data_IF_534967475483
#
_entry.id   IF_534967475483
#
_cell.length_a   1.000
_cell.length_b   1.000
_cell.length_c   1.000
_cell.angle_alpha   90.00
_cell.angle_beta   90.00
_cell.angle_gamma   90.00
#
_symmetry.space_group_name_H-M   'P 1'
#
loop_
_entity.id
_entity.type
_entity.pdbx_description
1 polymer ?
#
# COMPACT_ATOMS: atom_id res chain seq x y z
N UNK A 1 -8.47 6.21 0.31
CA UNK A 1 -6.77 5.85 -0.17
C UNK A 1 -6.47 7.69 -0.59
N UNK A 2 -6.89 8.33 -1.00
CA UNK A 2 -6.40 9.66 -1.72
C UNK A 2 -5.65 10.48 -0.22
N UNK A 3 -6.59 10.30 0.95
CA UNK A 3 -6.59 10.83 2.43
C UNK A 3 -4.78 10.39 2.64
N UNK A 4 -4.82 9.02 2.88
CA UNK A 4 -3.75 8.14 2.92
C UNK A 4 -2.53 8.47 2.56
N UNK A 5 -2.55 8.55 1.09
CA UNK A 5 -1.71 8.79 0.69
C UNK A 5 -0.92 10.76 0.65
N UNK A 6 -1.52 11.64 0.99
CA UNK A 6 -1.53 12.56 1.35
C UNK A 6 -0.98 12.62 2.83
N UNK A 7 -1.93 12.18 3.64
CA UNK A 7 -1.31 12.57 4.89
C UNK A 7 -0.11 11.85 5.14
N UNK A 8 0.46 10.68 4.46
CA UNK A 8 2.41 10.56 4.62
C UNK A 8 2.83 11.09 3.74
N UNK A 9 2.67 11.84 2.89
CA UNK A 9 3.17 12.81 1.93
C UNK A 9 3.90 12.76 1.16
N UNK A 10 4.54 13.21 0.18
CA UNK A 10 5.17 12.94 -1.06
C UNK A 10 6.21 12.32 -0.57
N UNK A 11 7.26 12.38 0.16
CA UNK A 11 8.30 11.63 0.51
C UNK A 11 8.00 10.03 0.34
N UNK A 12 7.28 9.93 1.14
CA UNK A 12 6.85 8.15 1.40
C UNK A 12 6.50 8.12 -0.05
N UNK A 13 5.95 8.76 -0.96
CA UNK A 13 5.21 8.25 -2.19
C UNK A 13 5.95 7.81 -2.99
N UNK A 14 7.37 9.30 -3.07
CA UNK A 14 8.02 8.85 -4.30
C UNK A 14 8.80 7.07 -3.40
N UNK A 15 9.11 6.71 -2.45
CA UNK A 15 9.91 5.46 -1.93
C UNK A 15 9.00 4.32 -2.70
N UNK A 16 7.32 4.79 -2.01
CA UNK A 16 6.66 3.68 -2.99
C UNK A 16 6.78 3.55 -4.19
N UNK A 17 6.80 4.32 -5.43
CA UNK A 17 7.05 4.30 -6.33
C UNK A 17 8.01 3.89 -7.08
N UNK A 18 9.45 4.04 -6.09
CA UNK A 18 10.23 3.24 -6.09
C UNK A 18 10.88 1.45 -5.98
N UNK A 19 9.93 1.54 -5.14
CA UNK A 19 9.51 -0.49 -4.83
C UNK A 19 8.66 -1.23 -5.30
N UNK A 20 8.07 -0.67 -7.04
CA UNK A 20 7.36 -1.27 -7.51
C UNK A 20 7.87 -2.16 -8.63
N UNK A 21 7.75 -3.64 -8.14
CA UNK A 21 8.14 -4.56 -9.21
C UNK A 21 7.70 -5.21 -10.42
N UNK A 22 8.05 -4.76 -11.37
CA UNK A 22 7.80 -5.09 -12.71
C UNK A 22 6.90 -6.37 -13.19
N UNK A 23 8.53 -7.33 -12.33
CA UNK A 23 7.64 -8.81 -12.16
C UNK A 23 6.93 -9.59 -11.67
N UNK A 24 6.63 -8.91 -10.35
CA UNK A 24 5.10 -8.80 -9.45
C UNK A 24 3.92 -8.65 -10.33
N UNK A 25 4.41 -7.45 -10.78
CA UNK A 25 3.09 -7.08 -11.60
C UNK A 25 2.39 -8.10 -13.11
N UNK A 26 3.92 -8.35 -13.90
CA UNK A 26 3.35 -9.41 -14.68
C UNK A 26 2.79 -10.74 -14.04
N UNK A 27 3.48 -11.19 -13.20
CA UNK A 27 3.02 -12.80 -11.95
C UNK A 27 1.68 -12.42 -11.90
N UNK A 28 1.00 -11.51 -10.99
CA UNK A 28 -0.32 -11.20 -11.02
C UNK A 28 -1.01 -10.45 -12.21
N UNK A 29 -0.86 -10.44 -13.20
CA UNK A 29 -1.71 -10.17 -14.22
C UNK A 29 -1.53 -8.63 -14.11
N UNK A 30 -1.78 -7.79 -13.50
CA UNK A 30 -1.96 -6.54 -13.17
C UNK A 30 -1.15 -5.31 -13.90
N UNK A 31 0.11 -5.52 -14.41
CA UNK A 31 1.06 -5.05 -15.18
C UNK A 31 0.15 -4.36 -16.87
N UNK A 32 -0.90 -4.50 -17.76
CA UNK A 32 -1.10 -4.16 -18.47
C UNK A 32 -1.97 -3.01 -18.20
N UNK A 33 -3.29 -3.70 -17.13
CA UNK A 33 -4.20 -3.05 -16.85
C UNK A 33 -3.93 -1.71 -15.99
N UNK A 34 -2.59 -1.81 -15.07
CA UNK A 34 -2.06 -0.68 -14.94
C UNK A 34 -1.40 0.16 -15.32
N UNK A 35 -0.89 -0.09 -16.59
CA UNK A 35 -0.03 0.57 -17.79
C UNK A 35 -1.07 1.27 -18.40
N UNK A 36 -2.43 1.19 -18.86
CA UNK A 36 -3.97 1.62 -19.17
C UNK A 36 -3.99 2.78 -18.55
N UNK A 37 -4.13 2.13 -16.70
CA UNK A 37 -4.74 3.20 -16.01
C UNK A 37 -4.20 4.17 -15.58
N UNK A 38 -2.47 3.81 -15.53
CA UNK A 38 -1.83 5.39 -15.47
C UNK A 38 -1.26 5.83 -16.99
N UNK A 39 -1.82 5.69 -17.97
CA UNK A 39 -1.90 6.19 -18.95
C UNK A 39 -0.19 6.50 -19.93
N UNK A 40 0.42 5.47 -19.67
CA UNK A 40 1.95 5.07 -20.17
C UNK A 40 1.59 4.01 -21.21
N UNK A 41 2.69 4.05 -22.23
CA UNK A 41 3.54 2.85 -23.38
C UNK A 41 3.93 2.21 -22.83
N UNK A 42 4.57 2.15 -21.45
CA UNK A 42 5.55 0.83 -20.92
C UNK A 42 5.33 0.94 -19.82
N UNK A 43 5.40 0.50 -18.88
CA UNK A 43 5.75 0.13 -17.11
C UNK A 43 7.51 -0.26 -17.36
N UNK A 44 8.10 0.47 -16.65
CA UNK A 44 9.64 0.59 -16.04
C UNK A 44 10.05 1.58 -14.89
N UNK A 45 10.89 0.85 -14.28
CA UNK A 45 11.27 2.42 -13.49
C UNK A 45 11.33 3.52 -14.36
N UNK A 46 12.14 3.40 -15.38
CA UNK A 46 12.07 5.29 -16.10
C UNK A 46 10.94 5.71 -16.34
N UNK A 47 10.07 5.08 -17.08
CA UNK A 47 8.81 5.39 -17.20
C UNK A 47 7.43 5.88 -16.18
N UNK A 48 7.85 5.17 -14.96
CA UNK A 48 7.36 5.40 -13.52
C UNK A 48 7.86 6.54 -13.10
N UNK A 49 9.30 6.62 -12.98
CA UNK A 49 9.59 7.93 -12.29
C UNK A 49 9.20 9.33 -13.07
N UNK A 50 8.92 9.20 -14.28
CA UNK A 50 8.71 10.41 -15.05
C UNK A 50 7.40 10.54 -14.96
N UNK A 51 6.72 9.56 -14.44
CA UNK A 51 4.87 9.59 -14.58
C UNK A 51 5.27 10.08 -12.67
N UNK A 52 5.75 9.74 -12.07
CA UNK A 52 5.19 10.12 -10.63
C UNK A 52 4.79 11.25 -10.26
N UNK A 53 5.44 12.50 -10.62
CA UNK A 53 4.63 13.83 -10.25
C UNK A 53 3.16 13.60 -10.54
N UNK A 54 2.55 13.12 -11.73
CA UNK A 54 1.52 13.09 -12.71
C UNK A 54 0.69 12.33 -11.86
N UNK A 55 1.06 11.16 -11.12
CA UNK A 55 0.78 10.30 -10.25
C UNK A 55 -0.02 11.28 -9.17
N UNK A 56 1.34 12.01 -8.25
CA UNK A 56 0.71 12.64 -7.24
C UNK A 56 -0.08 13.88 -7.58
N UNK A 57 -0.34 14.44 -8.42
CA UNK A 57 -1.07 15.51 -9.00
C UNK A 57 -2.32 14.50 -8.78
N UNK A 58 -2.91 13.43 -9.44
CA UNK A 58 -4.08 12.79 -9.12
C UNK A 58 -4.80 12.49 -7.95
N UNK A 59 -3.54 11.98 -7.03
CA UNK A 59 -3.94 11.73 -6.06
C UNK A 59 -4.41 12.80 -5.30
N UNK A 60 -3.57 14.15 -5.68
CA UNK A 60 -4.13 15.64 -5.03
C UNK A 60 -5.55 16.18 -5.03
N UNK A 61 -5.79 15.48 -6.73
CA UNK A 61 -6.60 15.67 -7.22
C UNK A 61 -8.33 15.35 -6.82
N UNK A 62 -7.97 14.09 -5.81
CA UNK A 62 -8.80 12.78 -5.24
C UNK A 62 -9.62 12.45 -5.95
N UNK A 63 -7.95 11.89 -6.73
CA UNK A 63 -8.67 10.54 -7.95
C UNK A 63 -8.76 9.43 -7.10
N UNK A 64 -9.79 8.67 -6.43
CA UNK A 64 -10.41 7.87 -5.55
C UNK A 64 -9.92 6.10 -6.07
N UNK A 65 -10.36 6.22 -7.46
CA UNK A 65 -10.24 4.70 -8.04
C UNK A 65 -8.65 4.63 -8.51
N UNK A 66 -7.67 5.58 -8.98
CA UNK A 66 -6.53 5.49 -8.94
C UNK A 66 -5.69 5.05 -8.05
N UNK A 67 -5.70 5.94 -6.62
CA UNK A 67 -5.61 5.85 -5.44
C UNK A 67 -5.51 4.43 -5.40
N UNK A 68 -6.70 3.59 -5.47
CA UNK A 68 -6.59 2.69 -5.07
C UNK A 68 -5.96 1.24 -5.61
N UNK A 69 -6.06 1.55 -7.51
CA UNK A 69 -5.12 0.85 -8.17
C UNK A 69 -3.93 0.93 -8.13
N UNK A 70 -2.96 2.31 -7.55
CA UNK A 70 -2.14 2.22 -7.42
C UNK A 70 -2.06 1.77 -6.18
N UNK A 71 -2.30 1.72 -4.88
CA UNK A 71 -2.21 0.76 -3.52
C UNK A 71 -1.86 -0.66 -4.14
N UNK A 72 -2.89 -1.33 -4.76
CA UNK A 72 -2.80 -2.92 -5.06
C UNK A 72 -1.35 -2.48 -5.96
N UNK A 73 -0.50 -2.30 -6.56
CA UNK A 73 0.45 -1.94 -7.23
C UNK A 73 1.67 -2.55 -6.18
N UNK A 74 1.56 -0.90 -5.17
CA UNK A 74 2.50 -0.99 -4.30
C UNK A 74 2.54 -2.32 -3.68
N UNK A 75 1.17 -2.71 -3.02
CA UNK A 75 1.09 -3.85 -2.20
C UNK A 75 1.69 -5.28 -2.90
N UNK A 76 1.37 -5.66 -3.86
CA UNK A 76 1.94 -6.42 -4.66
C UNK A 76 3.09 -6.72 -4.65
N UNK A 77 4.27 -5.65 -4.60
CA UNK A 77 5.43 -5.52 -4.84
C UNK A 77 5.93 -5.83 -3.39
N UNK A 78 5.26 -6.33 -2.36
CA UNK A 78 5.91 -6.30 -0.98
C UNK A 78 5.06 -7.55 -0.40
N UNK A 79 4.54 -9.00 -1.24
CA UNK A 79 3.48 -9.48 -0.67
C UNK A 79 4.27 -10.23 0.83
N UNK A 80 5.33 -10.53 0.92
CA UNK A 80 6.14 -11.21 2.00
C UNK A 80 6.04 -10.17 3.23
N UNK A 81 6.06 -8.82 3.17
CA UNK A 81 5.90 -8.01 4.42
C UNK A 81 4.34 -8.63 4.66
N UNK A 82 3.84 -8.05 4.15
CA UNK A 82 2.18 -8.38 4.04
C UNK A 82 1.65 -9.74 4.47
N UNK A 83 2.35 -10.58 4.07
CA UNK A 83 2.11 -12.12 5.13
C UNK A 83 2.57 -11.98 6.28
N UNK A 84 3.68 -11.20 6.68
CA UNK A 84 4.29 -11.49 7.84
C UNK A 84 3.28 -10.57 9.10
N UNK A 85 2.84 -9.58 8.58
CA UNK A 85 1.85 -8.55 9.23
C UNK A 85 0.61 -8.92 9.65
N UNK A 86 -0.03 -9.80 8.36
CA UNK A 86 -1.30 -10.36 8.82
C UNK A 86 -0.91 -11.51 9.68
N UNK A 87 -0.08 -12.28 9.29
CA UNK A 87 0.13 -13.55 10.62
C UNK A 87 0.36 -13.11 12.07
N UNK A 88 1.35 -11.90 12.19
CA UNK A 88 1.34 -11.57 13.38
C UNK A 88 0.17 -10.50 13.89
N UNK A 89 -1.28 -10.57 13.00
CA UNK A 89 -2.26 -9.72 13.34
C UNK A 89 -3.51 -11.28 14.02
N UNK A 90 -3.04 -12.42 13.42
CA UNK A 90 -3.43 -13.36 13.14
C UNK A 90 -4.66 -13.46 12.40
N UNK A 91 -4.69 -12.69 11.58
CA UNK A 91 -5.43 -12.85 10.25
C UNK A 91 -5.08 -13.86 9.32
N UNK A 92 -6.33 -14.51 9.12
CA UNK A 92 -6.11 -15.69 8.02
C UNK A 92 -5.82 -15.38 6.68
N UNK A 93 -4.87 -15.68 5.67
CA UNK A 93 -4.40 -15.38 4.72
C UNK A 93 -3.90 -16.38 3.99
N UNK A 94 -3.71 -16.33 2.25
CA UNK A 94 -3.23 -17.19 1.76
C UNK A 94 -2.16 -16.36 0.97
N UNK A 95 -1.04 -16.59 0.94
CA UNK A 95 0.58 -15.54 0.10
C UNK A 95 0.41 -14.13 0.34
N UNK A 96 -0.44 -13.87 1.38
CA UNK A 96 -0.62 -12.13 2.07
C UNK A 96 -1.88 -11.79 1.14
N UNK A 97 -2.90 -12.32 0.86
CA UNK A 97 -4.30 -12.22 0.26
C UNK A 97 -5.00 -12.79 1.48
N UNK A 98 -5.99 -11.85 1.93
CA UNK A 98 -6.90 -11.96 3.48
C UNK A 98 -8.07 -12.28 2.17
N UNK A 99 -9.16 -13.15 3.08
CA UNK A 99 -10.87 -12.58 2.82
C UNK A 99 -10.92 -11.62 3.30
N UNK A 100 -12.31 -10.83 2.26
CA UNK A 100 -13.20 -9.68 2.00
C UNK A 100 -14.02 -10.10 3.20
N UNK A 101 -14.51 -10.84 3.31
CA UNK A 101 -15.24 -10.97 4.65
C UNK A 101 -15.27 -10.75 6.08
N UNK A 102 -13.65 -10.56 6.43
CA UNK A 102 -13.31 -10.95 7.45
C UNK A 102 -14.02 -9.72 8.75
N UNK A 103 -14.26 -9.96 9.64
CA UNK A 103 -14.92 -9.19 10.55
C UNK A 103 -13.40 -8.67 11.75
N UNK A 104 -13.16 -7.17 10.86
CA UNK A 104 -11.77 -6.61 11.78
C UNK A 104 -11.62 -6.48 13.16
N UNK A 105 -12.91 -6.22 14.18
CA UNK A 105 -12.68 -5.85 15.38
C UNK A 105 -11.93 -7.39 16.15
N UNK A 106 -12.29 -8.66 15.66
CA UNK A 106 -11.66 -9.41 16.02
C UNK A 106 -10.13 -9.84 15.68
N UNK A 107 -9.45 -8.71 14.86
CA UNK A 107 -7.70 -8.85 14.41
C UNK A 107 -7.34 -7.44 15.19
N UNK A 108 -7.84 -6.17 14.98
CA UNK A 108 -7.49 -5.18 14.39
C UNK A 108 -7.88 -4.60 15.89
N UNK A 109 -7.36 -4.79 17.01
CA UNK A 109 -7.34 -4.65 18.55
C UNK A 109 -6.81 -3.49 19.10
N UNK A 110 -6.84 -2.89 20.08
CA UNK A 110 -6.44 -1.72 20.63
C UNK A 110 -5.16 -1.90 20.36
N UNK A 111 -4.18 -0.50 19.98
CA UNK A 111 -3.12 -0.27 19.84
C UNK A 111 -2.22 -0.91 18.85
N UNK A 112 -3.34 -2.27 17.62
CA UNK A 112 -2.52 -2.84 16.49
C UNK A 112 -1.58 -2.05 15.80
N UNK A 113 -2.03 -0.99 15.61
CA UNK A 113 -0.84 -0.33 14.48
C UNK A 113 0.25 -0.10 15.15
N UNK A 114 0.77 0.62 16.06
CA UNK A 114 1.64 0.70 16.80
C UNK A 114 2.29 -0.63 17.28
N UNK A 115 1.47 -1.99 17.35
CA UNK A 115 2.45 -3.06 17.63
C UNK A 115 3.19 -3.67 16.39
N UNK A 116 2.25 -3.38 15.02
CA UNK A 116 3.07 -3.80 13.95
C UNK A 116 4.09 -3.22 13.51
N UNK A 117 3.93 -1.69 14.01
CA UNK A 117 5.06 -0.65 13.80
C UNK A 117 6.33 -1.08 14.36
N UNK A 118 6.21 -0.74 15.77
CA UNK A 118 7.01 -1.70 16.55
C UNK A 118 7.92 -2.77 16.30
N UNK A 119 7.24 -3.87 15.89
CA UNK A 119 7.65 -5.52 15.56
C UNK A 119 8.09 -5.48 14.58
N UNK A 120 7.84 -4.66 13.24
CA UNK A 120 8.43 -4.90 11.96
C UNK A 120 9.43 -3.59 11.26
N UNK A 121 9.24 -2.42 12.22
CA UNK A 121 10.46 -1.44 11.52
C UNK A 121 11.88 -1.50 11.36
N UNK A 122 12.07 -2.07 11.93
CA UNK A 122 13.50 -2.88 12.15
C UNK A 122 14.01 -4.03 11.08
N UNK A 123 12.62 -4.54 10.40
CA UNK A 123 12.46 -5.67 9.22
C UNK A 123 12.59 -5.40 7.98
N UNK A 124 11.58 -4.27 7.87
CA UNK A 124 10.93 -3.83 6.65
C UNK A 124 11.22 -2.21 6.45
N UNK A 125 11.38 -2.12 5.32
CA UNK A 125 11.54 -0.37 4.96
C UNK A 125 10.40 0.46 5.18
N UNK A 126 10.47 1.25 6.33
CA UNK A 126 9.40 2.23 7.26
C UNK A 126 8.42 2.69 6.34
N UNK A 127 8.18 3.29 5.16
CA UNK A 127 7.52 3.55 4.86
C UNK A 127 6.34 3.31 4.28
N UNK A 128 7.07 1.53 3.30
CA UNK A 128 5.95 0.63 3.09
C UNK A 128 5.77 -0.04 3.99
N UNK A 129 6.06 0.07 5.28
CA UNK A 129 5.47 -0.63 6.22
C UNK A 129 4.45 0.33 7.10
N UNK A 130 4.40 1.55 6.80
CA UNK A 130 3.45 2.78 7.69
C UNK A 130 2.23 2.82 6.23
N UNK A 131 2.54 2.25 5.00
CA UNK A 131 1.60 2.76 3.94
C UNK A 131 0.82 1.28 4.09
N UNK A 132 1.36 0.34 4.78
CA UNK A 132 0.36 -1.10 4.77
C UNK A 132 -0.51 -1.00 6.00
N UNK A 133 0.18 -0.54 7.21
CA UNK A 133 -0.79 -0.27 8.09
C UNK A 133 -1.76 0.92 7.92
N UNK A 134 -1.82 1.47 7.42
CA UNK A 134 -3.00 2.69 7.12
C UNK A 134 -3.88 2.36 6.05
N UNK A 135 -3.22 1.55 5.15
CA UNK A 135 -4.03 0.84 4.00
C UNK A 135 -4.82 -0.02 4.51
N UNK A 136 -4.33 -0.80 5.68
CA UNK A 136 -4.89 -1.94 5.62
C UNK A 136 -5.99 -1.58 7.16
N UNK A 137 -5.71 -0.68 7.50
CA UNK A 137 -7.08 0.27 8.61
C UNK A 137 -8.22 0.74 7.57
N UNK A 138 -7.56 1.65 6.70
CA UNK A 138 -8.65 2.64 5.40
C UNK A 138 -9.31 0.80 4.83
N UNK A 139 -8.79 0.03 4.61
CA UNK A 139 -9.60 -1.36 3.56
C UNK A 139 -10.66 -1.76 4.55
N UNK A 140 -10.19 -2.02 5.93
CA UNK A 140 -11.02 -3.12 6.91
C UNK A 140 -11.78 -2.18 7.70
N UNK A 141 -11.66 -1.00 8.06
CA UNK A 141 -12.53 0.13 8.75
C UNK A 141 -13.25 1.29 8.29
N UNK A 142 -12.68 1.48 6.95
CA UNK A 142 -13.25 2.80 5.97
C UNK A 142 -12.81 4.23 6.64
N UNK A 143 -11.83 3.93 7.59
CA UNK A 143 -11.88 5.40 8.15
C UNK A 143 -10.74 5.63 7.69
N UNK A 144 -10.73 7.36 7.42
CA UNK A 144 -9.98 8.54 7.25
C UNK A 144 -8.95 8.57 8.37
N UNK A 145 -8.59 8.10 9.52
CA UNK A 145 -7.77 8.22 10.69
C UNK A 145 -6.70 7.95 10.24
N UNK A 146 -5.21 8.64 9.83
CA UNK A 146 -4.03 7.94 9.77
C UNK A 146 -3.03 7.50 10.89
N UNK A 147 -2.47 6.37 11.06
CA UNK A 147 -1.60 6.17 12.37
C UNK A 147 -0.26 6.97 11.62
N UNK A 148 0.62 7.96 12.28
CA UNK A 148 1.57 8.32 12.34
C UNK A 148 2.53 8.40 13.62
N UNK A 149 3.65 6.98 13.71
CA UNK A 149 4.34 6.95 15.04
C UNK A 149 5.10 8.07 15.44
N UNK A 150 5.06 8.11 16.72
CA UNK A 150 5.63 8.76 17.46
C UNK A 150 7.04 9.26 16.79
N UNK A 151 7.43 10.50 17.17
CA UNK A 151 8.73 11.11 16.28
C UNK A 151 10.36 10.55 17.36
#
# INVERSE_FOLDING_TARGET
MCGVFQALGPSVFHQLVRGISIGKLKTYQIYERFKARARLAKLNAESLRKAEPKFWARIESGEEEFATDLSQVFLLSHLGMIEDVLKFLGIPNEQGFSDKDLNPEQYLTEGWQKRVFDEFSAKYQRDILLFYINHLDWELNKTDQVFLPAA
#
